data_IF_608384218131
#
_entry.id   IF_608384218131
#
_cell.length_a   1.000
_cell.length_b   1.000
_cell.length_c   1.000
_cell.angle_alpha   90.00
_cell.angle_beta   90.00
_cell.angle_gamma   90.00
#
_symmetry.space_group_name_H-M   'P 1'
#
loop_
_entity.id
_entity.type
_entity.pdbx_description
1 polymer ?
#
# COMPACT_ATOMS: atom_id res chain seq x y z
N UNK A 1 2.04 -2.78 -19.60
CA UNK A 1 2.78 -4.38 -18.68
C UNK A 1 4.26 -3.76 -19.15
N UNK A 2 4.99 -3.58 -20.35
CA UNK A 2 6.52 -3.22 -20.44
C UNK A 2 6.78 -1.72 -19.82
N UNK A 3 6.17 -0.62 -20.21
CA UNK A 3 6.22 0.51 -19.33
C UNK A 3 6.24 0.33 -17.81
N UNK A 4 5.23 -0.46 -17.46
CA UNK A 4 5.31 -1.10 -15.73
C UNK A 4 5.93 -1.70 -15.22
N UNK A 5 7.07 -2.49 -15.98
CA UNK A 5 8.25 -2.68 -15.94
C UNK A 5 9.41 -2.20 -15.84
N UNK A 6 9.47 -1.26 -16.48
CA UNK A 6 10.52 0.07 -16.86
C UNK A 6 10.31 0.84 -15.37
N UNK A 7 9.32 1.18 -15.07
CA UNK A 7 9.06 2.35 -14.56
C UNK A 7 9.45 1.48 -13.02
N UNK A 8 8.89 0.06 -12.92
CA UNK A 8 9.53 -0.68 -11.72
C UNK A 8 10.94 -0.98 -11.61
N UNK A 9 11.62 -1.19 -12.82
CA UNK A 9 13.25 -1.02 -12.71
C UNK A 9 14.00 0.42 -12.35
N UNK A 10 13.67 0.91 -13.15
CA UNK A 10 14.12 2.40 -12.78
C UNK A 10 13.63 2.85 -11.24
N UNK A 11 12.49 2.18 -10.83
CA UNK A 11 12.62 2.49 -9.06
C UNK A 11 13.64 2.34 -7.80
N UNK A 12 13.70 0.80 -8.70
CA UNK A 12 14.73 -0.39 -7.87
C UNK A 12 16.01 0.37 -8.41
N UNK A 13 16.41 0.66 -9.40
CA UNK A 13 17.94 1.04 -9.29
C UNK A 13 17.68 2.79 -8.89
N UNK A 14 17.10 3.04 -9.05
CA UNK A 14 16.95 4.70 -7.39
C UNK A 14 17.40 4.36 -6.44
N UNK A 15 16.42 3.27 -5.79
CA UNK A 15 16.67 2.86 -4.47
C UNK A 15 17.85 2.45 -4.42
N UNK A 16 18.70 1.62 -4.84
CA UNK A 16 20.32 0.62 -5.10
C UNK A 16 20.80 2.14 -4.74
N UNK A 17 21.31 3.23 -5.99
CA UNK A 17 22.04 4.28 -5.74
C UNK A 17 21.99 4.96 -4.59
N UNK A 18 20.64 4.96 -3.75
CA UNK A 18 20.40 6.05 -2.49
C UNK A 18 21.04 4.98 -1.68
N UNK A 19 21.20 3.78 -1.65
CA UNK A 19 21.35 2.97 -0.18
C UNK A 19 23.09 3.11 -0.96
N UNK A 20 23.68 3.50 -2.25
CA UNK A 20 25.05 3.15 -2.37
C UNK A 20 25.16 1.95 -3.53
N UNK A 21 24.86 1.25 -4.02
CA UNK A 21 24.65 0.11 -4.95
C UNK A 21 24.00 0.49 -6.16
N UNK A 22 24.62 -0.33 -6.96
CA UNK A 22 24.42 -0.45 -8.15
C UNK A 22 24.00 -1.38 -8.96
N UNK A 23 22.95 -1.66 -9.68
CA UNK A 23 22.47 -2.56 -10.11
C UNK A 23 23.11 -3.96 -10.53
N UNK A 24 24.38 -3.40 -11.35
CA UNK A 24 25.57 -4.70 -11.40
C UNK A 24 25.97 -5.06 -10.34
N UNK A 25 26.36 -4.74 -9.21
CA UNK A 25 26.47 -5.23 -7.93
C UNK A 25 25.68 -5.95 -7.45
N UNK A 26 24.31 -5.41 -7.20
CA UNK A 26 23.03 -6.12 -6.71
C UNK A 26 22.44 -7.61 -7.79
N UNK A 27 22.98 -7.30 -8.68
CA UNK A 27 22.53 -9.11 -9.69
C UNK A 27 23.71 -10.01 -9.49
N UNK A 28 24.80 -9.09 -9.38
CA UNK A 28 26.07 -10.60 -8.70
C UNK A 28 26.36 -10.69 -7.52
N UNK A 29 25.47 -9.97 -6.36
CA UNK A 29 25.19 -10.64 -5.09
C UNK A 29 24.14 -11.45 -4.99
N UNK A 30 22.91 -11.01 -5.96
CA UNK A 30 22.09 -12.40 -5.76
C UNK A 30 22.04 -13.67 -7.00
N UNK A 31 23.00 -13.54 -7.44
CA UNK A 31 23.92 -14.52 -8.51
C UNK A 31 22.57 -14.60 -9.64
N UNK A 32 22.01 -13.22 -10.01
CA UNK A 32 21.26 -13.13 -11.14
C UNK A 32 21.29 -12.27 -12.26
N UNK A 33 21.05 -12.62 -13.48
CA UNK A 33 21.09 -12.00 -14.51
C UNK A 33 20.27 -11.02 -14.57
N UNK A 34 20.56 -10.17 -16.06
CA UNK A 34 19.31 -8.90 -16.23
C UNK A 34 18.40 -9.20 -16.80
N UNK A 35 18.07 -10.54 -17.36
CA UNK A 35 16.99 -11.08 -18.27
C UNK A 35 16.18 -11.80 -16.80
N UNK A 36 16.22 -12.54 -15.71
CA UNK A 36 15.62 -13.02 -14.57
C UNK A 36 15.09 -11.70 -13.69
N UNK A 37 16.29 -10.88 -13.01
CA UNK A 37 14.84 -9.23 -12.84
C UNK A 37 14.15 -9.07 -13.53
N UNK A 38 14.70 -9.15 -15.04
CA UNK A 38 13.12 -8.41 -15.52
C UNK A 38 12.09 -9.42 -16.04
N UNK A 39 12.12 -10.64 -15.89
CA UNK A 39 11.18 -11.67 -15.48
C UNK A 39 10.67 -11.79 -14.34
N UNK A 40 11.49 -11.65 -12.89
CA UNK A 40 10.72 -11.13 -11.69
C UNK A 40 9.82 -10.02 -11.95
N UNK A 41 10.40 -8.61 -12.40
CA UNK A 41 9.97 -7.12 -12.42
C UNK A 41 8.27 -7.79 -13.62
N UNK A 42 8.58 -8.22 -14.48
CA UNK A 42 7.46 -8.57 -15.14
C UNK A 42 6.06 -9.38 -14.35
N UNK A 43 6.11 -10.74 -13.49
CA UNK A 43 5.80 -11.77 -12.78
C UNK A 43 5.07 -10.27 -11.52
N UNK A 44 6.15 -9.83 -11.32
CA UNK A 44 5.20 -8.75 -9.89
C UNK A 44 4.61 -7.33 -10.58
N UNK A 45 4.66 -7.13 -11.83
CA UNK A 45 3.86 -6.42 -12.47
C UNK A 45 2.93 -7.54 -13.08
N UNK A 46 2.66 -8.09 -13.31
CA UNK A 46 1.22 -8.69 -13.92
C UNK A 46 0.28 -9.19 -12.47
N UNK A 47 1.32 -9.44 -11.23
CA UNK A 47 0.56 -9.74 -10.11
C UNK A 47 -0.08 -8.71 -9.71
N UNK A 48 0.69 -7.11 -9.49
CA UNK A 48 0.08 -5.92 -8.83
C UNK A 48 -1.18 -5.85 -9.90
N UNK A 49 -1.03 -5.55 -11.12
CA UNK A 49 -2.25 -5.15 -12.08
C UNK A 49 -3.44 -6.19 -11.78
N UNK A 50 -3.30 -7.21 -11.76
CA UNK A 50 -4.21 -8.25 -11.18
C UNK A 50 -4.79 -8.12 -10.16
N UNK A 51 -4.01 -7.41 -8.95
CA UNK A 51 -4.87 -7.20 -7.13
C UNK A 51 -5.34 -6.27 -7.68
N UNK A 52 -4.86 -5.30 -8.83
CA UNK A 52 -5.70 -3.79 -8.60
C UNK A 52 -7.12 -3.81 -9.56
N UNK A 53 -7.19 -5.10 -10.32
CA UNK A 53 -8.30 -4.95 -11.73
C UNK A 53 -9.51 -6.10 -10.63
N UNK A 54 -8.74 -6.45 -9.41
CA UNK A 54 -9.52 -7.41 -8.42
C UNK A 54 -10.55 -6.64 -7.49
N UNK A 55 -9.50 -5.87 -6.98
CA UNK A 55 -10.07 -4.53 -5.74
C UNK A 55 -10.88 -4.15 -6.70
N UNK A 56 -11.14 -3.46 -7.70
CA UNK A 56 -11.61 -2.44 -8.21
C UNK A 56 -12.77 -2.88 -8.86
N UNK A 57 -12.94 -4.47 -9.32
CA UNK A 57 -14.02 -5.29 -9.89
C UNK A 57 -14.73 -5.55 -8.67
N UNK A 58 -14.04 -5.90 -7.37
CA UNK A 58 -14.62 -5.69 -5.68
C UNK A 58 -15.49 -4.65 -5.47
N UNK A 59 -14.85 -3.54 -5.84
CA UNK A 59 -15.19 -2.34 -5.27
C UNK A 59 -16.67 -1.67 -6.23
N UNK A 60 -16.45 -2.07 -7.31
CA UNK A 60 -17.73 -2.55 -8.09
C UNK A 60 -18.68 -3.10 -7.57
N UNK A 61 -18.68 -4.23 -7.11
CA UNK A 61 -19.47 -5.40 -7.09
C UNK A 61 -20.01 -5.13 -5.73
N UNK A 62 -19.67 -3.98 -5.15
CA UNK A 62 -19.94 -3.98 -3.22
C UNK A 62 -20.26 -2.62 -3.16
N UNK A 63 -20.25 -1.64 -4.28
CA UNK A 63 -21.13 -0.30 -4.93
C UNK A 63 -19.92 0.51 -3.58
N UNK A 64 -18.96 0.33 -3.96
CA UNK A 64 -18.36 0.93 -2.80
C UNK A 64 -17.82 2.56 -3.37
N UNK A 65 -18.34 3.44 -2.20
CA UNK A 65 -18.30 4.95 -2.59
C UNK A 65 -16.93 5.53 -1.80
N UNK A 66 -16.57 6.51 -2.05
CA UNK A 66 -15.36 7.03 -1.01
C UNK A 66 -15.98 8.49 -0.47
N UNK A 67 -16.43 8.92 0.39
CA UNK A 67 -16.49 10.39 1.07
C UNK A 67 -15.53 11.34 1.11
N UNK A 68 -16.03 12.45 0.78
CA UNK A 68 -14.95 13.83 0.89
C UNK A 68 -14.36 13.20 2.28
N UNK A 69 -15.10 13.29 3.13
CA UNK A 69 -14.45 13.22 4.31
C UNK A 69 -13.31 12.05 4.93
N UNK A 70 -13.67 10.63 3.99
CA UNK A 70 -12.51 9.67 3.74
C UNK A 70 -11.53 10.47 3.45
N UNK A 71 -12.21 10.55 1.98
CA UNK A 71 -10.54 11.50 0.92
C UNK A 71 -9.80 12.55 1.55
N UNK A 72 -10.60 13.27 2.36
CA UNK A 72 -10.11 14.59 3.02
C UNK A 72 -8.89 14.02 4.21
N UNK A 73 -9.50 13.33 4.88
CA UNK A 73 -8.30 12.34 5.79
C UNK A 73 -7.61 11.29 5.24
N UNK A 74 -7.66 11.49 4.03
CA UNK A 74 -6.07 10.51 3.37
C UNK A 74 -5.39 11.72 3.22
N UNK A 75 -5.91 12.41 2.32
CA UNK A 75 -4.79 14.07 2.12
C UNK A 75 -3.78 14.81 3.62
N UNK A 76 -4.89 14.65 4.40
CA UNK A 76 -4.10 15.07 5.71
C UNK A 76 -3.14 14.14 5.90
N UNK A 77 -3.19 12.72 6.33
CA UNK A 77 -2.34 11.72 6.32
C UNK A 77 -1.27 11.77 5.80
N UNK A 78 -1.38 11.45 4.33
CA UNK A 78 -0.43 11.68 3.42
C UNK A 78 0.11 13.30 3.47
N UNK A 79 0.25 13.96 3.22
CA UNK A 79 0.66 14.98 3.47
C UNK A 79 1.55 15.80 5.21
N UNK A 80 0.87 15.03 6.09
CA UNK A 80 1.53 14.80 7.06
C UNK A 80 3.11 13.85 7.21
N UNK A 81 2.99 12.97 6.31
CA UNK A 81 3.86 12.07 6.17
C UNK A 81 5.09 12.47 5.21
N UNK A 82 4.31 13.56 4.02
CA UNK A 82 5.25 14.40 3.00
C UNK A 82 5.77 15.29 3.97
N UNK A 83 5.85 16.02 4.94
CA UNK A 83 5.85 17.12 5.49
C UNK A 83 5.31 18.75 5.18
N UNK A 84 4.31 18.16 4.46
CA UNK A 84 3.35 19.62 3.88
C UNK A 84 2.30 19.70 4.51
N UNK A 85 2.07 21.21 4.23
CA UNK A 85 0.54 21.37 4.63
C UNK A 85 -0.52 20.78 3.65
N UNK A 86 -2.21 20.00 4.32
CA UNK A 86 -2.78 19.18 3.77
C UNK A 86 -3.36 19.88 2.31
N UNK A 87 -4.09 21.45 2.24
CA UNK A 87 -4.43 22.28 1.31
C UNK A 87 -2.95 22.48 -0.13
N UNK A 88 -2.05 22.35 0.00
CA UNK A 88 -0.81 22.33 -0.25
C UNK A 88 -0.64 21.57 -0.76
N UNK A 89 -0.57 20.17 -0.46
CA UNK A 89 -0.39 19.04 -0.94
C UNK A 89 -1.78 18.41 -1.89
N UNK A 90 -3.14 18.78 -1.31
CA UNK A 90 -4.30 18.42 -2.58
C UNK A 90 -4.55 19.59 -3.24
N UNK A 91 -3.57 20.81 -3.34
CA UNK A 91 -2.87 21.57 -4.77
C UNK A 91 -2.36 20.70 -5.40
N UNK A 92 -1.06 20.51 -5.33
CA UNK A 92 -0.07 19.91 -6.27
C UNK A 92 -0.85 19.02 -6.95
N UNK A 93 -1.79 17.82 -5.48
CA UNK A 93 -2.16 16.70 -6.92
C UNK A 93 -3.40 16.92 -8.04
N UNK A 94 -4.24 18.14 -7.46
CA UNK A 94 -5.11 18.73 -8.85
C UNK A 94 -4.14 19.45 -10.10
N UNK A 95 -3.23 19.83 -9.42
CA UNK A 95 -1.79 20.62 -10.92
C UNK A 95 -2.03 19.66 -11.64
N UNK A 96 -1.01 18.18 -10.94
CA UNK A 96 -0.77 16.98 -10.99
C UNK A 96 -1.59 15.75 -11.57
N UNK A 97 -2.79 16.25 -11.76
CA UNK A 97 -3.81 15.34 -12.54
C UNK A 97 -3.92 14.18 -11.63
N UNK A 98 -3.40 13.80 -10.80
CA UNK A 98 -3.55 12.77 -9.78
C UNK A 98 -4.06 12.74 -8.36
N UNK A 99 -4.57 13.40 -8.29
CA UNK A 99 -6.20 13.74 -7.34
C UNK A 99 -6.96 12.15 -7.72
N UNK A 100 -7.12 11.95 -8.82
CA UNK A 100 -8.04 10.67 -9.15
C UNK A 100 -7.22 9.56 -8.95
N UNK A 101 -6.00 9.19 -8.98
CA UNK A 101 -5.53 8.06 -8.58
C UNK A 101 -5.55 8.16 -6.79
N UNK A 102 -5.39 8.79 -6.27
CA UNK A 102 -5.06 8.85 -4.88
C UNK A 102 -7.06 8.74 -4.23
N UNK A 103 -8.05 9.42 -4.98
CA UNK A 103 -9.50 8.76 -4.69
C UNK A 103 -9.94 7.05 -5.10
N UNK A 104 -9.31 6.73 -6.09
CA UNK A 104 -8.73 5.28 -6.68
C UNK A 104 -8.23 4.18 -5.33
N UNK A 105 -7.28 4.81 -4.95
CA UNK A 105 -6.69 4.37 -4.21
C UNK A 105 -7.19 4.08 -2.61
N UNK A 106 -8.24 4.88 -2.24
CA UNK A 106 -8.74 5.32 -0.96
C UNK A 106 -10.17 3.93 -1.34
N UNK A 107 -10.76 4.33 -2.64
CA UNK A 107 -11.87 3.29 -2.68
C UNK A 107 -11.04 2.03 -2.33
N UNK A 108 -10.18 1.55 -3.30
CA UNK A 108 -9.63 -0.01 -3.19
C UNK A 108 -9.11 -0.57 -1.55
N UNK A 109 -8.89 0.43 -1.12
CA UNK A 109 -8.30 0.11 0.57
C UNK A 109 -9.75 0.00 1.06
N UNK A 110 -10.57 0.47 0.70
CA UNK A 110 -12.41 0.08 1.39
C UNK A 110 -12.63 -0.70 0.99
N UNK A 111 -12.48 -1.49 -0.49
CA UNK A 111 -12.84 -2.52 -1.07
C UNK A 111 -12.35 -3.90 -0.20
N UNK A 112 -11.04 -3.78 -0.06
CA UNK A 112 -9.84 -4.30 0.78
C UNK A 112 -10.74 -4.88 2.52
N UNK A 113 -10.68 -3.61 3.24
CA UNK A 113 -11.52 -3.95 4.51
C UNK A 113 -12.74 -4.31 4.78
N UNK A 114 -13.65 -4.10 3.56
CA UNK A 114 -14.84 -4.94 3.40
C UNK A 114 -14.83 -6.29 3.12
N UNK A 115 -13.70 -6.78 2.35
CA UNK A 115 -13.79 -8.39 2.12
C UNK A 115 -12.86 -8.95 3.59
N UNK A 116 -12.01 -8.09 4.17
CA UNK A 116 -11.39 -8.64 4.88
C UNK A 116 -12.13 -8.83 6.64
N UNK A 117 -12.94 -8.01 6.79
CA UNK A 117 -13.77 -8.18 7.81
C UNK A 117 -15.05 -9.27 7.72
N UNK A 118 -15.20 -10.09 5.98
CA UNK A 118 -15.75 -11.32 5.76
C UNK A 118 -15.05 -12.50 6.02
N UNK A 119 -13.42 -11.95 6.28
CA UNK A 119 -12.56 -13.34 6.33
C UNK A 119 -12.11 -13.53 7.76
N UNK A 120 -12.57 -15.32 8.03
CA UNK A 120 -11.72 -15.74 8.91
C UNK A 120 -10.24 -15.41 9.25
N UNK A 121 -10.12 -14.95 9.98
CA UNK A 121 -8.56 -14.56 10.54
C UNK A 121 -8.21 -16.13 11.31
N UNK A 122 -7.46 -16.88 11.52
CA UNK A 122 -6.83 -17.52 12.50
C UNK A 122 -5.20 -17.76 12.92
N UNK A 123 -4.87 -17.52 14.27
CA UNK A 123 -3.35 -17.84 14.46
C UNK A 123 -3.00 -18.78 13.90
N UNK A 124 -1.50 -18.91 14.72
CA UNK A 124 -0.72 -19.99 14.01
C UNK A 124 -0.88 -21.34 14.73
N UNK A 125 -1.79 -21.08 16.04
CA UNK A 125 -2.35 -22.28 16.99
C UNK A 125 -3.88 -22.06 16.73
N UNK A 126 -4.48 -21.79 15.55
CA UNK A 126 -5.84 -22.30 14.67
C UNK A 126 -6.75 -21.53 16.10
N UNK A 127 -6.18 -20.39 16.36
CA UNK A 127 -8.15 -19.42 17.32
C UNK A 127 -8.11 -18.27 16.44
N UNK A 128 -9.45 -17.75 16.34
CA UNK A 128 -9.75 -17.16 15.40
C UNK A 128 -9.47 -15.43 16.19
N UNK A 129 -8.90 -14.39 15.45
CA UNK A 129 -8.25 -13.29 15.35
C UNK A 129 -9.99 -12.30 14.49
N UNK A 130 -10.47 -11.63 15.46
CA UNK A 130 -10.97 -10.12 14.51
C UNK A 130 -10.17 -9.57 14.11
N UNK A 131 -10.88 -8.54 13.67
CA UNK A 131 -10.28 -7.13 12.55
C UNK A 131 -9.70 -6.18 14.22
N UNK A 132 -10.92 -6.04 15.42
CA UNK A 132 -10.44 -5.64 16.55
C UNK A 132 -8.88 -5.92 16.86
N UNK A 133 -8.86 -6.86 17.47
CA UNK A 133 -7.80 -7.65 17.74
C UNK A 133 -6.55 -7.06 17.11
N UNK A 134 -6.79 -7.09 15.72
CA UNK A 134 -5.55 -6.45 14.97
C UNK A 134 -4.94 -5.44 15.15
N UNK A 135 -6.15 -4.29 15.25
CA UNK A 135 -6.12 -2.94 15.84
C UNK A 135 -5.73 -2.08 16.48
N UNK A 136 -6.13 -3.25 18.04
CA UNK A 136 -5.86 -3.05 19.09
C UNK A 136 -5.08 -2.93 19.68
N UNK A 137 -3.95 -3.97 18.82
CA UNK A 137 -2.53 -4.47 19.72
C UNK A 137 -0.95 -3.88 20.30
N UNK A 138 -1.38 -2.38 20.94
CA UNK A 138 -1.18 -1.26 21.09
C UNK A 138 -1.37 -1.05 22.80
N UNK A 139 -2.16 -1.74 23.10
CA UNK A 139 -2.82 -1.36 24.61
C UNK A 139 -2.80 -2.85 25.35
N UNK A 140 -1.70 -3.03 26.03
CA UNK A 140 -1.97 -3.94 27.39
C UNK A 140 0.02 -3.70 27.34
N UNK A 141 0.22 -2.46 28.38
CA UNK A 141 0.85 -3.20 30.07
C UNK A 141 1.02 -1.42 30.51
N UNK A 142 0.19 -1.54 31.36
CA UNK A 142 0.26 -0.72 32.73
C UNK A 142 -0.91 -1.01 33.63
N UNK A 143 -1.57 -2.22 34.25
CA UNK A 143 -2.11 -1.85 35.46
C UNK A 143 -1.30 -1.47 36.71
N UNK A 144 -1.20 -0.67 37.24
CA UNK A 144 -0.45 0.64 38.13
C UNK A 144 -1.90 0.54 39.60
N UNK A 145 -2.92 -0.38 39.89
CA UNK A 145 -3.45 -0.17 41.32
C UNK A 145 -3.76 0.92 41.94
N UNK A 146 -5.13 1.41 41.79
CA UNK A 146 -5.20 2.49 43.01
C UNK A 146 -5.86 1.77 44.00
N UNK A 147 -4.97 1.89 45.12
CA UNK A 147 -5.51 1.27 46.11
C UNK A 147 -4.78 2.15 47.62
N UNK A 148 -5.81 2.99 47.96
CA UNK A 148 -5.46 3.86 49.82
C UNK A 148 -4.56 5.01 49.42
#
# INVERSE_FOLDING_TARGET
>A
MREEVDHRKQAMTDQLERIGASLEEYLSAEEKTEEQIDAELTEAATEGVKIQLLLDTLADAEDVQVSDDEFGHEIMHRAQRAGVQPQQYYDQLVRSGTAGAIFGDVRRGKALALVMERIKITDSAGNELNMDDLRGGSADEHDHDHDH
#
